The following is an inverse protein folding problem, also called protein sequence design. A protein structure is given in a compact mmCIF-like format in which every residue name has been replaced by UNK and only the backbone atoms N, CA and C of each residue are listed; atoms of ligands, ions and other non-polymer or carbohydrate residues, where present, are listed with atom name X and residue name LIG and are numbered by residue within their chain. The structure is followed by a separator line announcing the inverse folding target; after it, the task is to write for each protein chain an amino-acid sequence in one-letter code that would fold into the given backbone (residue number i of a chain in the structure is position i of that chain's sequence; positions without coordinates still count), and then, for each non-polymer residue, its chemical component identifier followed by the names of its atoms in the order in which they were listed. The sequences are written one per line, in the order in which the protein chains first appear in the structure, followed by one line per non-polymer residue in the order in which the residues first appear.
data_IF_912791353388
#
_entry.id   IF_912791353388
#
_cell.length_a   1.000
_cell.length_b   1.000
_cell.length_c   1.000
_cell.angle_alpha   90.00
_cell.angle_beta   90.00
_cell.angle_gamma   90.00
#
_symmetry.space_group_name_H-M   'P 1'
#
loop_
_entity.id
_entity.type
_entity.pdbx_description
1 polymer ?
#
# COMPACT_ATOMS: atom_id res chain seq x y z
N UNK A 1 -15.45 -35.08 13.62
CA UNK A 1 -15.74 -33.54 12.54
C UNK A 1 -14.98 -32.11 13.49
N UNK A 2 -13.62 -32.73 13.20
CA UNK A 2 -12.92 -31.95 13.62
C UNK A 2 -11.66 -30.50 13.04
N UNK A 3 -11.90 -31.48 11.65
CA UNK A 3 -11.25 -30.77 10.75
C UNK A 3 -11.91 -29.16 10.67
N UNK A 4 -13.29 -29.20 10.24
CA UNK A 4 -13.98 -28.15 9.63
C UNK A 4 -13.61 -26.57 10.70
N UNK A 5 -13.56 -27.14 12.04
CA UNK A 5 -13.28 -25.82 13.13
C UNK A 5 -11.83 -25.17 12.95
N UNK A 6 -10.71 -25.96 12.60
CA UNK A 6 -9.24 -25.44 12.47
C UNK A 6 -9.41 -24.48 11.16
N UNK A 7 -9.76 -25.13 9.98
CA UNK A 7 -9.78 -24.51 8.72
C UNK A 7 -10.66 -23.09 8.82
N UNK A 8 -11.43 -22.90 9.35
CA UNK A 8 -12.36 -21.53 9.87
C UNK A 8 -11.02 -20.35 10.53
N UNK A 9 -10.54 -21.18 11.15
CA UNK A 9 -9.38 -20.35 12.10
C UNK A 9 -8.64 -19.88 11.69
N UNK A 10 -7.81 -20.71 10.51
CA UNK A 10 -6.45 -21.06 9.81
C UNK A 10 -6.59 -19.57 8.68
N UNK A 11 -7.98 -19.67 8.27
CA UNK A 11 -8.42 -18.79 7.03
C UNK A 11 -8.76 -16.95 7.56
N UNK A 12 -9.11 -17.02 8.83
CA UNK A 12 -9.29 -15.95 9.88
C UNK A 12 -8.03 -15.06 9.97
N UNK A 13 -6.95 -16.09 10.77
CA UNK A 13 -6.26 -15.85 10.88
C UNK A 13 -4.74 -14.92 10.05
N UNK A 14 -5.08 -15.61 8.92
CA UNK A 14 -4.35 -15.31 7.10
C UNK A 14 -4.61 -13.83 7.33
N UNK A 15 -6.31 -13.91 7.08
CA UNK A 15 -7.01 -12.58 6.58
C UNK A 15 -6.66 -11.83 7.10
N UNK A 16 -6.76 -11.72 8.72
CA UNK A 16 -6.26 -10.44 9.38
C UNK A 16 -5.00 -10.44 9.98
N UNK A 17 -3.95 -11.09 8.81
CA UNK A 17 -2.23 -10.99 8.70
C UNK A 17 -2.45 -10.35 7.65
N UNK A 18 -3.30 -10.38 6.65
CA UNK A 18 -2.84 -9.63 4.99
C UNK A 18 -3.36 -8.55 5.17
N UNK A 19 -4.67 -8.17 5.65
CA UNK A 19 -5.07 -6.91 5.92
C UNK A 19 -4.41 -5.66 7.27
N UNK A 20 -3.53 -6.09 8.12
CA UNK A 20 -2.35 -5.67 8.46
C UNK A 20 -1.28 -5.51 8.07
N UNK A 21 -0.64 -5.89 7.18
CA UNK A 21 0.44 -5.84 5.37
C UNK A 21 -0.52 -4.84 5.10
N UNK A 22 -1.56 -4.85 4.44
CA UNK A 22 -2.07 -3.73 3.61
C UNK A 22 -1.79 -2.78 4.31
N UNK A 23 -2.76 -2.52 5.68
CA UNK A 23 -2.66 -1.31 6.54
C UNK A 23 -1.20 -0.77 6.47
N UNK A 24 -0.68 -1.63 6.67
CA UNK A 24 0.87 -1.19 7.29
C UNK A 24 1.44 -0.44 5.60
N UNK A 25 1.65 -1.24 4.38
CA UNK A 25 1.91 -0.44 3.28
C UNK A 25 1.23 0.75 2.83
N UNK A 26 0.04 0.91 3.13
CA UNK A 26 -0.82 1.55 2.91
C UNK A 26 -0.60 3.03 3.12
N UNK A 27 -0.32 2.79 4.46
CA UNK A 27 0.32 3.97 5.64
C UNK A 27 1.72 4.65 5.57
N UNK A 28 2.49 3.63 4.63
CA UNK A 28 3.91 4.02 4.62
C UNK A 28 3.64 4.81 3.10
N UNK A 29 3.21 4.29 1.88
CA UNK A 29 2.72 4.94 1.39
C UNK A 29 2.54 6.35 1.23
N UNK A 30 1.73 6.60 1.83
CA UNK A 30 0.81 7.75 1.96
C UNK A 30 1.61 8.98 3.07
N UNK A 31 2.43 8.34 3.79
CA UNK A 31 3.30 8.86 5.02
C UNK A 31 4.02 9.30 3.96
N UNK A 32 4.82 8.77 2.87
CA UNK A 32 6.07 9.09 1.65
C UNK A 32 4.92 10.04 0.74
N UNK A 33 3.66 9.84 0.55
CA UNK A 33 3.18 11.01 -0.75
C UNK A 33 3.37 12.28 0.44
N UNK A 34 3.16 12.23 1.55
CA UNK A 34 2.85 13.24 2.32
C UNK A 34 4.40 14.25 2.56
N UNK A 35 4.93 13.36 2.55
CA UNK A 35 6.71 13.54 3.17
C UNK A 35 7.28 14.48 1.68
N UNK A 36 6.66 13.75 1.07
CA UNK A 36 7.12 14.67 -0.96
C UNK A 36 6.23 16.07 -0.59
N UNK A 37 5.26 16.05 -0.37
CA UNK A 37 4.27 17.77 -0.31
C UNK A 37 4.93 18.35 0.56
N UNK A 38 4.95 17.83 1.58
CA UNK A 38 5.75 18.97 2.66
C UNK A 38 7.19 19.23 2.51
N UNK A 39 7.94 18.57 1.63
CA UNK A 39 9.08 18.94 0.53
C UNK A 39 9.17 19.92 -0.19
N UNK A 40 7.69 20.19 -1.01
CA UNK A 40 7.21 20.98 -1.77
C UNK A 40 7.49 20.50 -3.31
N UNK A 41 8.19 19.13 -3.51
CA UNK A 41 8.12 18.59 -4.55
C UNK A 41 7.02 17.82 -5.15
N UNK A 42 6.54 17.27 -4.46
CA UNK A 42 5.05 16.94 -5.35
C UNK A 42 3.98 18.46 -4.32
N UNK A 43 3.79 18.90 -5.87
CA UNK A 43 2.53 20.28 -5.74
C UNK A 43 1.27 19.83 -6.09
N UNK A 44 1.49 18.37 -6.82
CA UNK A 44 -0.16 17.44 -7.24
C UNK A 44 -1.03 17.40 -5.77
N UNK A 45 -2.24 17.15 -6.02
CA UNK A 45 -2.86 16.74 -4.58
C UNK A 45 -3.20 14.97 -5.08
N UNK A 46 -1.97 14.60 -6.55
CA UNK A 46 -2.42 13.51 -6.89
C UNK A 46 -0.83 12.66 -6.91
N UNK A 47 -0.45 11.75 -6.42
CA UNK A 47 1.25 11.37 -6.75
C UNK A 47 1.34 9.60 -6.75
N UNK A 48 1.79 10.00 -7.69
CA UNK A 48 2.11 8.44 -8.41
C UNK A 48 2.63 7.72 -7.86
N UNK A 49 2.97 6.27 -7.53
CA UNK A 49 4.04 6.23 -7.30
C UNK A 49 5.44 5.65 -7.97
N UNK A 50 5.22 5.57 -9.06
CA UNK A 50 6.61 6.30 -10.19
C UNK A 50 7.23 7.28 -9.72
N UNK A 51 6.22 8.48 -9.78
CA UNK A 51 7.12 9.38 -8.90
C UNK A 51 7.66 9.67 -7.48
N UNK A 52 7.29 8.77 -6.80
CA UNK A 52 7.95 8.68 -5.86
C UNK A 52 9.20 8.00 -5.59
N UNK A 53 8.94 6.76 -6.72
CA UNK A 53 10.54 6.09 -6.65
C UNK A 53 11.44 6.84 -7.59
N UNK A 54 10.96 7.54 -8.64
CA UNK A 54 11.89 8.56 -9.16
C UNK A 54 12.69 9.50 -7.89
N UNK A 55 12.09 10.48 -7.34
CA UNK A 55 12.36 10.96 -6.74
C UNK A 55 12.82 10.21 -4.96
N UNK A 56 13.37 9.30 -4.86
CA UNK A 56 14.00 8.02 -4.15
C UNK A 56 13.02 8.36 -2.56
N UNK A 57 11.49 8.69 -2.14
CA UNK A 57 10.77 8.88 -1.12
C UNK A 57 10.44 6.99 -1.07
N UNK A 58 10.38 6.21 -2.27
CA UNK A 58 9.98 4.70 -2.31
C UNK A 58 10.84 4.02 -3.08
N UNK A 59 11.25 2.97 -2.63
CA UNK A 59 11.36 2.07 -3.12
C UNK A 59 10.37 1.53 -4.16
N UNK A 60 10.44 0.07 -5.63
CA UNK A 60 9.58 -0.73 -5.68
C UNK A 60 8.65 -1.01 -4.37
N UNK A 61 7.11 -1.44 -4.63
CA UNK A 61 6.46 -1.81 -3.80
C UNK A 61 5.69 -2.73 -4.32
N UNK A 62 6.09 -4.11 -3.79
CA UNK A 62 4.93 -5.58 -3.84
C UNK A 62 3.68 -5.42 -3.19
N UNK A 63 2.40 -6.14 -3.59
CA UNK A 63 1.86 -6.60 -3.13
C UNK A 63 2.40 -7.57 -1.69
N UNK A 64 1.61 -7.44 -0.32
CA UNK A 64 2.40 -8.20 0.65
C UNK A 64 1.55 -9.63 0.78
N UNK A 65 0.70 -10.03 -0.40
CA UNK A 65 -0.15 -11.01 -0.14
C UNK A 65 0.38 -11.91 -1.33
N UNK A 66 0.57 -11.69 -2.61
CA UNK A 66 0.77 -12.32 -3.50
C UNK A 66 2.15 -12.04 -4.37
N UNK A 67 2.80 -11.24 -3.59
CA UNK A 67 4.39 -10.90 -3.58
C UNK A 67 4.75 -10.27 -5.32
N UNK A 68 3.27 -9.68 -5.99
CA UNK A 68 3.71 -9.27 -7.68
C UNK A 68 3.87 -7.45 -7.18
N UNK A 69 4.72 -7.21 -8.27
CA UNK A 69 4.97 -5.73 -8.02
C UNK A 69 3.56 -4.59 -8.30
N UNK A 70 3.17 -3.89 -7.32
CA UNK A 70 2.46 -2.77 -7.75
C UNK A 70 2.58 -1.90 -9.08
N UNK A 71 1.52 -1.50 -9.78
CA UNK A 71 1.23 -0.97 -10.51
C UNK A 71 2.18 0.73 -10.49
N UNK A 72 3.13 1.08 -11.22
CA UNK A 72 3.94 1.72 -10.71
C UNK A 72 2.83 3.30 -10.87
N UNK A 73 1.90 3.08 -11.87
CA UNK A 73 0.81 3.93 -11.98
C UNK A 73 -0.11 4.34 -10.91
N UNK A 74 -0.02 3.22 -10.13
CA UNK A 74 -1.11 3.51 -9.10
C UNK A 74 -0.43 4.91 -8.20
N UNK A 75 -1.22 5.28 -7.20
CA UNK A 75 -1.32 7.04 -7.02
C UNK A 75 -1.86 7.07 -5.42
N UNK A 76 -1.39 8.26 -4.49
CA UNK A 76 -1.99 8.52 -3.76
C UNK A 76 -2.60 9.64 -3.78
N UNK A 77 -3.85 9.78 -3.40
CA UNK A 77 -4.42 10.93 -3.37
C UNK A 77 -4.45 11.57 -1.99
N UNK A 78 -3.73 12.81 -2.00
CA UNK A 78 -3.28 13.58 -0.81
C UNK A 78 -4.42 14.34 0.19
N UNK A 79 -5.46 14.50 -0.59
CA UNK A 79 -6.95 14.97 0.00
C UNK A 79 -7.94 14.04 0.89
N UNK A 80 -7.63 12.92 0.49
CA UNK A 80 -8.55 11.99 1.07
C UNK A 80 -7.43 11.12 1.85
N UNK A 81 -5.61 11.19 1.60
CA UNK A 81 -5.12 10.28 1.97
C UNK A 81 -5.58 8.51 2.22
N UNK A 82 -5.84 8.67 1.08
CA UNK A 82 -5.84 6.76 0.57
C UNK A 82 -4.73 6.71 -0.83
N UNK A 83 -4.61 5.22 -0.93
CA UNK A 83 -3.47 5.01 -1.84
C UNK A 83 -4.81 4.10 -2.64
N UNK A 84 -4.47 4.44 -4.08
CA UNK A 84 -5.37 3.79 -4.83
C UNK A 84 -4.73 3.01 -5.95
N UNK A 85 -4.85 1.98 -5.87
CA UNK A 85 -3.92 0.64 -6.62
C UNK A 85 -4.72 0.37 -8.02
N UNK A 86 -3.87 0.64 -9.38
CA UNK A 86 -4.56 0.42 -10.31
C UNK A 86 -4.36 -0.88 -11.11
N UNK A 87 -5.06 -1.83 -11.54
CA UNK A 87 -4.97 -3.37 -11.96
C UNK A 87 -4.36 -2.78 -13.60
#
# INVERSE_FOLDING_TARGET
MIGLVGYKSYTAIENSRNAKLWLVLNKKVVEKANDCHLDKKCTNKTVTLEYLIQNNYLTTITDPTTKEVINPSSYVNLDTNEFIILN
#
